data_IF_811847282625
#
_entry.id   IF_811847282625
#
_cell.length_a   1.000
_cell.length_b   1.000
_cell.length_c   1.000
_cell.angle_alpha   90.00
_cell.angle_beta   90.00
_cell.angle_gamma   90.00
#
_symmetry.space_group_name_H-M   'P 1'
#
loop_
_entity.id
_entity.type
_entity.pdbx_description
1 polymer ?
#
# COMPACT_ATOMS: atom_id res chain seq x y z
N UNK A 1 -9.24 8.01 -13.86
CA UNK A 1 -10.03 8.58 -13.42
C UNK A 1 -10.53 9.29 -11.82
N UNK A 2 -10.62 10.45 -11.44
CA UNK A 2 -10.39 10.98 -10.56
C UNK A 2 -12.18 11.44 -10.07
N UNK A 3 -12.26 10.69 -9.20
CA UNK A 3 -14.06 10.77 -8.55
C UNK A 3 -14.40 10.86 -7.00
N UNK A 4 -15.11 11.68 -6.78
CA UNK A 4 -15.59 11.75 -5.43
C UNK A 4 -16.56 10.44 -5.04
N UNK A 5 -16.14 10.14 -3.89
CA UNK A 5 -17.19 9.05 -2.73
C UNK A 5 -18.56 9.39 -2.46
N UNK A 6 -19.17 8.96 -2.13
CA UNK A 6 -20.84 9.07 -1.61
C UNK A 6 -20.78 10.38 -0.37
N UNK A 7 -19.68 10.99 0.16
CA UNK A 7 -19.37 11.94 0.88
C UNK A 7 -19.14 13.35 0.20
N UNK A 8 -18.73 13.45 -1.10
CA UNK A 8 -18.32 14.62 -1.99
C UNK A 8 -16.76 14.65 -1.48
N UNK A 9 -16.20 13.70 -1.00
CA UNK A 9 -14.41 13.95 -1.01
C UNK A 9 -14.35 13.69 -2.10
N UNK A 10 -12.71 13.96 -2.81
CA UNK A 10 -12.05 14.21 -4.02
C UNK A 10 -10.61 14.00 -4.07
N UNK A 11 -9.58 13.30 -4.42
CA UNK A 11 -8.67 12.98 -4.29
C UNK A 11 -7.74 14.24 -4.77
N UNK A 12 -6.81 14.56 -3.80
CA UNK A 12 -5.74 15.41 -3.42
C UNK A 12 -4.63 14.63 -4.45
N UNK A 13 -4.60 15.71 -5.55
CA UNK A 13 -3.18 14.64 -5.92
C UNK A 13 -1.90 16.13 -6.44
N UNK A 14 -1.22 15.49 -6.28
CA UNK A 14 -0.14 16.97 -6.62
C UNK A 14 0.24 16.79 -7.44
N UNK A 15 0.91 18.16 -8.00
CA UNK A 15 0.95 17.94 -9.20
C UNK A 15 2.28 17.91 -10.28
N UNK A 16 3.54 17.52 -9.03
CA UNK A 16 4.30 16.49 -9.53
C UNK A 16 4.02 15.08 -9.35
N UNK A 17 2.87 14.63 -9.08
CA UNK A 17 2.34 13.08 -9.26
C UNK A 17 2.27 12.79 -10.88
N UNK A 18 2.78 11.84 -11.25
CA UNK A 18 2.28 10.65 -12.93
C UNK A 18 0.58 9.80 -12.05
N UNK A 19 -0.38 10.39 -12.87
CA UNK A 19 -1.32 9.45 -12.56
C UNK A 19 -1.65 8.70 -14.05
N UNK A 20 -1.76 7.84 -14.48
CA UNK A 20 -2.15 7.06 -15.64
C UNK A 20 -3.80 7.60 -15.93
N UNK A 21 -4.00 7.47 -17.01
CA UNK A 21 -5.36 8.02 -17.43
C UNK A 21 -6.63 6.77 -17.05
N UNK A 22 -5.62 5.88 -17.24
CA UNK A 22 -6.63 4.11 -16.94
C UNK A 22 -6.83 4.03 -15.06
N UNK A 23 -6.26 4.66 -14.38
CA UNK A 23 -5.85 4.55 -13.00
C UNK A 23 -7.50 4.77 -12.32
N UNK A 24 -7.96 4.46 -11.51
CA UNK A 24 -9.41 5.20 -10.75
C UNK A 24 -8.65 5.46 -9.34
N UNK A 25 -9.10 7.17 -9.08
CA UNK A 25 -8.70 7.41 -7.67
C UNK A 25 -10.08 7.91 -7.60
N UNK A 26 -10.74 7.46 -5.80
CA UNK A 26 -11.90 7.58 -5.55
C UNK A 26 -11.82 8.18 -3.90
N UNK A 27 -12.21 9.84 -3.79
CA UNK A 27 -12.71 9.56 -2.43
C UNK A 27 -11.66 10.32 -1.58
N UNK A 28 -11.15 10.09 -0.34
CA UNK A 28 -10.13 10.53 0.17
C UNK A 28 -8.82 10.17 0.22
N UNK A 29 -8.50 10.43 -1.09
CA UNK A 29 -7.13 9.95 -1.34
C UNK A 29 -6.43 11.19 -1.46
N UNK A 30 -4.65 10.76 -0.62
CA UNK A 30 -3.79 11.75 -0.95
C UNK A 30 -2.80 11.57 -1.61
N UNK A 31 -1.81 12.41 -2.53
CA UNK A 31 -0.79 11.65 -3.53
C UNK A 31 0.34 12.83 -3.21
N UNK A 32 0.94 12.51 -3.07
CA UNK A 32 2.46 13.26 -2.47
C UNK A 32 3.19 13.62 -3.92
N UNK A 33 4.22 14.03 -3.84
CA UNK A 33 5.04 14.53 -5.14
C UNK A 33 5.58 13.51 -5.47
N UNK A 34 6.00 13.25 -6.92
CA UNK A 34 7.23 12.72 -7.64
C UNK A 34 6.48 10.85 -7.32
N UNK A 35 5.61 10.70 -6.70
CA UNK A 35 4.72 9.55 -7.15
C UNK A 35 3.63 9.13 -8.08
N UNK A 36 4.12 7.71 -9.12
CA UNK A 36 4.06 7.35 -10.08
C UNK A 36 2.32 6.39 -9.57
N UNK A 37 1.41 6.23 -10.38
CA UNK A 37 -0.01 5.72 -10.11
C UNK A 37 0.05 5.12 -11.72
N UNK A 38 0.24 3.69 -12.08
CA UNK A 38 -0.16 3.20 -12.95
C UNK A 38 -0.87 2.59 -13.61
N UNK A 39 -1.20 2.25 -14.71
CA UNK A 39 -2.45 1.50 -15.63
C UNK A 39 -3.18 0.80 -14.98
N UNK A 40 -4.55 1.02 -14.60
CA UNK A 40 -5.62 0.28 -13.98
C UNK A 40 -5.45 -0.03 -12.26
N UNK A 41 -4.90 0.74 -12.10
CA UNK A 41 -4.65 0.98 -10.02
C UNK A 41 -5.96 1.42 -9.80
N UNK A 42 -6.56 0.87 -9.21
CA UNK A 42 -7.81 1.34 -8.39
C UNK A 42 -7.23 1.52 -6.56
N UNK A 43 -7.46 3.26 -6.56
CA UNK A 43 -7.19 3.41 -5.26
C UNK A 43 -8.54 4.00 -4.93
N UNK A 44 -8.83 3.68 -3.29
CA UNK A 44 -10.72 4.37 -3.06
C UNK A 44 -10.50 3.96 -1.95
N UNK A 45 -10.62 5.33 -1.39
CA UNK A 45 -11.33 5.31 0.02
C UNK A 45 -12.92 6.36 0.00
N UNK A 46 -13.82 5.54 0.00
CA UNK A 46 -14.79 5.80 -0.20
C UNK A 46 -16.23 4.57 0.70
N UNK A 47 -15.57 4.14 1.54
CA UNK A 47 -16.53 3.87 2.89
C UNK A 47 -16.18 3.98 4.13
N UNK A 48 -17.55 4.73 4.20
CA UNK A 48 -17.60 5.68 5.56
C UNK A 48 -18.19 4.51 6.87
N UNK A 49 -17.20 4.85 8.39
CA UNK A 49 -17.77 4.19 9.23
C UNK A 49 -19.68 4.39 9.80
N UNK A 50 -20.15 4.06 10.66
CA UNK A 50 -21.13 4.37 11.55
C UNK A 50 -21.69 5.64 11.43
N UNK A 51 -20.85 6.19 12.22
CA UNK A 51 -20.65 7.86 12.03
C UNK A 51 -20.49 8.83 11.33
N UNK A 52 -20.22 8.12 9.96
CA UNK A 52 -19.83 9.14 8.67
C UNK A 52 -18.19 9.01 8.70
N UNK A 53 -17.69 8.60 9.44
CA UNK A 53 -16.09 8.85 9.62
C UNK A 53 -16.08 7.74 8.10
N UNK A 54 -14.22 8.81 7.38
CA UNK A 54 -13.36 8.36 6.97
C UNK A 54 -11.99 8.27 7.05
N UNK A 55 -10.77 7.63 7.10
CA UNK A 55 -9.67 7.88 6.81
C UNK A 55 -9.21 7.63 5.94
N UNK A 56 -8.04 8.83 4.98
CA UNK A 56 -7.27 8.86 4.33
C UNK A 56 -6.84 7.62 3.49
N UNK A 57 -6.61 7.45 2.52
CA UNK A 57 -5.34 6.78 2.21
C UNK A 57 -4.74 7.94 1.74
N UNK A 58 -2.94 7.52 2.04
CA UNK A 58 -1.91 8.73 1.80
C UNK A 58 -0.88 7.74 1.28
N UNK A 59 -0.45 8.17 0.08
CA UNK A 59 0.78 7.67 -0.92
C UNK A 59 1.78 8.70 -0.75
N UNK A 60 3.01 8.34 0.26
CA UNK A 60 3.88 9.15 0.27
C UNK A 60 4.72 9.56 -0.80
N UNK A 61 5.96 10.67 -0.49
CA UNK A 61 6.56 11.40 -1.84
C UNK A 61 7.19 10.44 -2.66
N UNK A 62 7.64 9.92 -3.83
CA UNK A 62 8.16 9.02 -4.66
C UNK A 62 8.02 7.54 -4.59
N UNK A 63 6.41 7.46 -4.41
CA UNK A 63 6.40 6.13 -4.45
C UNK A 63 5.89 5.60 -5.78
N UNK A 64 6.10 4.18 -5.94
CA UNK A 64 5.92 3.64 -6.91
C UNK A 64 4.41 2.90 -6.85
N UNK A 65 2.87 3.12 -7.44
CA UNK A 65 2.36 1.87 -7.96
C UNK A 65 1.94 1.94 -9.10
N UNK A 66 2.38 0.34 -8.91
CA UNK A 66 2.37 -0.54 -10.48
C UNK A 66 1.21 -0.96 -10.91
N UNK A 67 0.88 -1.07 -12.05
CA UNK A 67 -0.04 -2.09 -12.61
C UNK A 67 -0.98 -2.47 -12.26
N UNK A 68 -2.83 -2.45 -12.41
CA UNK A 68 -3.61 -3.17 -11.43
C UNK A 68 -3.11 -3.02 -9.89
N UNK A 69 -3.06 -2.17 -9.25
CA UNK A 69 -2.52 -2.70 -7.92
C UNK A 69 -4.33 -1.84 -7.64
N UNK A 70 -4.45 -2.63 -6.26
CA UNK A 70 -5.96 -2.22 -5.63
C UNK A 70 -5.36 -1.92 -4.36
N UNK A 71 -5.78 -0.84 -4.02
CA UNK A 71 -6.08 -0.05 -2.67
C UNK A 71 -7.28 0.44 -2.02
N UNK A 72 -7.73 -0.13 -0.80
CA UNK A 72 -8.89 -0.18 -0.23
C UNK A 72 -8.69 0.27 1.38
N UNK A 73 -9.54 0.46 1.42
CA UNK A 73 -9.87 0.18 3.31
C UNK A 73 -10.92 -0.13 3.62
N UNK A 74 -11.36 -0.81 4.41
CA UNK A 74 -13.16 -1.07 5.07
C UNK A 74 -13.38 -0.22 5.85
N UNK A 75 -14.71 0.56 6.12
CA UNK A 75 -15.37 1.86 6.47
C UNK A 75 -14.29 1.81 7.75
N UNK A 76 -13.71 3.46 8.05
CA UNK A 76 -13.13 4.26 9.36
C UNK A 76 -11.70 3.37 9.22
N UNK A 77 -11.40 2.46 8.72
CA UNK A 77 -9.79 2.46 8.42
C UNK A 77 -9.18 3.24 7.13
N UNK A 78 -7.55 3.55 7.51
CA UNK A 78 -6.79 4.30 6.96
C UNK A 78 -6.06 3.76 6.42
N UNK A 79 -5.55 3.84 5.36
CA UNK A 79 -4.30 3.42 4.56
C UNK A 79 -3.23 4.48 4.87
N UNK A 80 -2.03 3.79 5.24
CA UNK A 80 -0.96 4.76 4.81
C UNK A 80 0.52 3.75 4.19
N UNK A 81 1.25 4.55 2.92
CA UNK A 81 1.89 4.09 2.39
C UNK A 81 3.45 5.11 2.27
N UNK A 82 4.06 5.13 3.28
CA UNK A 82 5.33 5.85 3.14
C UNK A 82 6.25 6.57 1.92
N UNK A 83 7.01 6.71 1.59
CA UNK A 83 7.86 7.54 0.72
C UNK A 83 8.82 6.22 0.02
N UNK A 84 9.13 6.51 -0.88
CA UNK A 84 9.88 5.33 -1.62
C UNK A 84 9.85 4.20 -1.70
N UNK A 85 8.53 3.70 -1.65
CA UNK A 85 7.78 2.56 -1.47
C UNK A 85 7.07 1.80 -2.46
N UNK A 86 7.45 1.23 -2.97
CA UNK A 86 7.03 0.24 -4.17
C UNK A 86 6.02 -0.53 -4.34
N UNK A 87 4.75 -0.54 -4.33
CA UNK A 87 3.61 -1.96 -4.47
C UNK A 87 3.48 -2.27 -5.95
N UNK A 88 3.98 -3.33 -6.17
CA UNK A 88 3.79 -4.08 -7.52
C UNK A 88 3.19 -4.41 -8.05
N UNK A 89 3.02 -4.73 -9.66
CA UNK A 89 1.47 -5.07 -10.09
C UNK A 89 0.67 -6.47 -9.48
N UNK A 90 -0.69 -5.80 -9.21
CA UNK A 90 -1.89 -6.48 -9.16
C UNK A 90 -2.05 -7.24 -7.99
N UNK A 91 -0.60 -6.25 -6.82
CA UNK A 91 -0.67 -6.43 -5.16
C UNK A 91 -1.99 -5.80 -4.90
N UNK A 92 -2.35 -6.60 -3.60
CA UNK A 92 -3.83 -5.86 -2.82
C UNK A 92 -3.53 -5.42 -1.42
N UNK A 93 -3.19 -3.80 -1.36
CA UNK A 93 -3.40 -3.31 0.29
C UNK A 93 -5.13 -3.08 0.44
N UNK A 94 -5.19 -3.86 1.49
CA UNK A 94 -6.33 -3.62 2.01
C UNK A 94 -6.29 -3.09 3.39
N UNK A 95 -6.67 -2.00 3.79
CA UNK A 95 -6.26 -1.37 5.15
C UNK A 95 -7.69 -1.31 6.51
N UNK A 96 -7.84 -1.15 7.61
CA UNK A 96 -6.67 -0.86 7.65
C UNK A 96 -5.15 -0.89 7.51
N UNK A 97 -4.18 -0.31 6.85
CA UNK A 97 -2.47 -1.09 6.86
C UNK A 97 -1.36 0.41 6.74
N UNK A 98 -0.67 0.48 7.29
CA UNK A 98 0.53 1.45 7.56
C UNK A 98 1.49 0.80 6.70
N UNK A 99 1.81 1.42 5.56
CA UNK A 99 3.46 0.29 5.11
C UNK A 99 4.36 1.56 5.45
N UNK A 100 5.76 1.19 5.52
CA UNK A 100 6.58 2.41 6.07
C UNK A 100 7.34 3.21 4.81
N UNK A 101 8.63 3.65 4.72
CA UNK A 101 9.28 4.09 3.90
C UNK A 101 10.16 2.84 3.53
N UNK A 102 10.77 3.33 1.94
CA UNK A 102 11.53 2.23 1.61
C UNK A 102 11.57 0.82 1.20
N UNK A 103 9.80 0.43 1.60
CA UNK A 103 9.17 -0.33 1.19
C UNK A 103 9.06 -1.60 -0.08
N UNK A 104 8.93 -2.81 -0.34
CA UNK A 104 8.83 -3.64 -1.43
C UNK A 104 7.55 -4.22 -1.25
N UNK A 105 6.92 -4.01 -2.12
CA UNK A 105 5.50 -5.40 -1.97
C UNK A 105 5.71 -5.93 -3.55
N UNK A 106 5.65 -7.21 -3.75
CA UNK A 106 6.05 -7.95 -4.20
C UNK A 106 4.51 -8.48 -5.26
N UNK A 107 4.62 -8.72 -6.62
CA UNK A 107 3.62 -8.84 -7.39
C UNK A 107 2.32 -10.05 -6.78
N UNK A 108 1.17 -9.40 -7.13
CA UNK A 108 0.34 -10.13 -6.78
C UNK A 108 -0.30 -10.69 -4.84
N UNK A 109 1.07 -9.99 -4.47
CA UNK A 109 1.18 -9.96 -3.12
C UNK A 109 -0.35 -9.66 -2.40
N UNK A 110 -0.73 -9.79 -1.01
CA UNK A 110 -1.81 -9.48 -0.60
C UNK A 110 -1.60 -9.15 1.03
N UNK A 111 -1.67 -7.68 1.38
CA UNK A 111 -1.65 -7.25 2.39
C UNK A 111 -3.15 -6.82 3.25
N UNK A 112 -3.08 -7.27 4.34
CA UNK A 112 -4.70 -7.11 4.83
C UNK A 112 -4.59 -6.97 6.67
N UNK A 113 -4.90 -5.71 7.10
CA UNK A 113 -4.92 -5.17 8.67
C UNK A 113 -3.48 -5.50 8.92
N UNK A 114 -2.66 -4.81 8.43
CA UNK A 114 -1.44 -4.79 8.91
C UNK A 114 -0.65 -3.56 9.02
N UNK A 115 0.59 -3.72 9.72
CA UNK A 115 1.61 -2.54 9.46
C UNK A 115 3.12 -3.72 9.18
N UNK A 116 3.74 -2.50 7.95
CA UNK A 116 5.20 -3.33 7.60
C UNK A 116 5.93 -1.54 8.04
N UNK A 117 6.83 -2.37 8.53
CA UNK A 117 8.00 -1.18 8.62
C UNK A 117 9.18 -1.25 7.53
N UNK A 118 9.80 0.23 7.62
CA UNK A 118 10.45 0.80 6.76
C UNK A 118 11.73 -0.10 6.22
N UNK A 119 12.26 -0.41 5.01
CA UNK A 119 12.78 -1.11 4.69
C UNK A 119 12.41 -2.77 4.07
N UNK A 120 11.21 -2.85 4.48
CA UNK A 120 10.99 -4.72 4.62
C UNK A 120 10.53 -5.25 3.13
N UNK A 121 10.63 -6.23 3.13
CA UNK A 121 10.14 -7.09 1.92
C UNK A 121 9.25 -7.97 1.58
N UNK A 122 8.10 -7.69 0.85
CA UNK A 122 7.54 -8.78 1.01
C UNK A 122 7.55 -8.90 -0.39
N UNK A 123 7.81 -10.21 -0.84
CA UNK A 123 7.88 -11.13 -2.32
C UNK A 123 7.03 -11.27 -3.00
N UNK A 124 6.64 -12.03 -4.21
CA UNK A 124 5.78 -12.64 -4.69
C UNK A 124 4.74 -13.28 -4.17
N UNK A 125 3.54 -13.41 -4.54
CA UNK A 125 2.45 -14.36 -4.34
C UNK A 125 2.31 -14.23 -2.59
N UNK A 126 2.79 -13.42 -1.84
CA UNK A 126 3.01 -13.44 -0.61
C UNK A 126 1.67 -13.06 0.34
N UNK A 127 0.97 -13.30 1.31
CA UNK A 127 -0.05 -12.88 1.96
C UNK A 127 0.62 -12.39 3.81
N UNK A 128 0.28 -11.27 3.62
CA UNK A 128 0.18 -10.78 5.32
C UNK A 128 -0.99 -10.19 5.82
N UNK A 129 -1.39 -11.25 6.74
CA UNK A 129 -2.81 -10.78 7.21
C UNK A 129 -2.60 -10.90 8.75
N UNK A 130 -3.15 -10.03 9.22
CA UNK A 130 -2.94 -9.64 11.02
C UNK A 130 -1.65 -9.42 11.52
N UNK A 131 -0.93 -8.80 11.17
CA UNK A 131 0.83 -8.68 11.34
C UNK A 131 1.53 -7.67 11.26
N UNK A 132 1.89 -7.38 12.52
CA UNK A 132 3.33 -5.98 12.16
C UNK A 132 4.40 -6.83 12.28
N UNK A 133 4.77 -6.64 10.98
CA UNK A 133 6.37 -6.68 10.49
C UNK A 133 7.11 -5.60 10.57
N UNK A 134 8.08 -5.85 11.84
CA UNK A 134 8.96 -4.71 11.80
C UNK A 134 9.69 -4.40 10.96
N UNK A 135 10.45 -3.28 10.96
CA UNK A 135 12.09 -2.88 9.70
C UNK A 135 12.77 -4.12 9.31
N UNK A 136 13.04 -3.83 8.11
CA UNK A 136 13.99 -4.52 7.29
C UNK A 136 13.85 -6.26 7.73
N UNK A 137 12.22 -6.91 7.85
CA UNK A 137 12.05 -8.32 7.56
C UNK A 137 12.09 -8.21 5.86
N UNK A 138 12.05 -9.49 5.99
CA UNK A 138 11.76 -10.35 4.54
C UNK A 138 10.80 -11.31 4.63
N UNK A 139 9.24 -11.29 4.06
CA UNK A 139 8.45 -12.42 3.49
C UNK A 139 8.61 -12.65 2.09
N UNK A 140 9.12 -14.09 2.32
CA UNK A 140 9.39 -14.82 1.12
C UNK A 140 8.18 -15.29 -0.08
N UNK A 141 8.36 -15.38 -1.09
CA UNK A 141 7.32 -15.68 -2.01
C UNK A 141 6.45 -16.83 -1.70
N UNK A 142 5.07 -16.52 -1.70
CA UNK A 142 4.27 -17.91 -1.50
C UNK A 142 4.52 -18.15 0.00
N UNK A 143 4.89 -17.40 0.66
CA UNK A 143 4.75 -17.18 2.49
C UNK A 143 3.39 -16.60 2.55
N UNK A 144 2.87 -17.22 3.87
CA UNK A 144 1.78 -16.68 4.80
C UNK A 144 1.86 -15.98 5.88
N UNK A 145 2.11 -14.95 6.74
CA UNK A 145 2.34 -14.39 7.96
C UNK A 145 0.72 -14.22 8.74
N UNK A 146 0.69 -14.31 9.63
CA UNK A 146 -0.74 -13.64 10.01
C UNK A 146 -0.20 -13.74 11.91
N UNK A 147 -1.41 -13.39 12.56
CA UNK A 147 -1.21 -13.61 14.08
C UNK A 147 -0.99 -14.77 14.99
N UNK A 148 -0.11 -15.98 14.06
CA UNK A 148 0.29 -17.20 14.28
C UNK A 148 2.14 -16.96 14.25
N UNK A 149 2.56 -16.45 13.81
CA UNK A 149 3.55 -16.42 12.89
C UNK A 149 4.43 -15.88 14.14
N UNK A 150 5.74 -16.09 14.14
CA UNK A 150 6.70 -15.95 15.38
C UNK A 150 7.68 -15.01 14.32
N UNK A 151 7.79 -13.86 14.82
CA UNK A 151 9.29 -12.98 14.42
C UNK A 151 10.61 -14.08 14.16
N UNK A 152 10.92 -14.74 14.90
CA UNK A 152 11.89 -15.60 14.67
C UNK A 152 12.01 -16.63 13.82
N UNK A 153 11.07 -17.20 12.73
CA UNK A 153 11.15 -17.64 11.51
C UNK A 153 11.43 -16.80 10.37
N UNK A 154 11.35 -15.53 10.96
CA UNK A 154 11.42 -14.46 9.79
C UNK A 154 12.70 -14.05 9.36
N UNK A 155 13.10 -13.99 7.80
CA UNK A 155 14.52 -13.46 8.06
C UNK A 155 14.56 -11.87 7.64
N UNK A 156 15.74 -11.38 7.95
CA UNK A 156 15.97 -10.07 7.80
C UNK A 156 16.20 -9.93 6.35
N UNK A 157 16.14 -8.62 5.88
CA UNK A 157 16.45 -7.98 4.21
C UNK A 157 18.12 -7.93 4.55
N UNK A 158 18.68 -8.76 3.50
CA UNK A 158 19.85 -9.03 3.50
C UNK A 158 20.82 -7.51 2.62
N UNK A 159 21.58 -6.82 3.17
CA UNK A 159 22.02 -5.59 2.34
C UNK A 159 22.43 -5.44 0.88
N UNK A 160 22.07 -6.75 0.39
CA UNK A 160 22.26 -7.07 -1.36
C UNK A 160 21.11 -6.71 -1.83
N UNK A 161 19.88 -7.18 -0.93
CA UNK A 161 18.48 -7.13 -1.31
C UNK A 161 17.94 -5.90 -1.52
N UNK A 162 18.31 -4.86 -0.68
CA UNK A 162 18.25 -3.28 -0.43
C UNK A 162 18.27 -2.80 -1.57
N UNK A 163 19.54 -2.92 -2.47
CA UNK A 163 19.61 -2.11 -4.17
C UNK A 163 19.22 -2.56 -4.76
N UNK A 164 17.79 -3.13 -4.78
CA UNK A 164 16.65 -3.76 -5.68
C UNK A 164 15.76 -2.99 -5.46
N UNK A 165 15.80 -2.09 -4.81
CA UNK A 165 14.16 -1.02 -4.39
C UNK A 165 14.04 0.46 -4.92
N UNK A 166 15.17 0.39 -5.60
CA UNK A 166 15.19 2.06 -5.99
C UNK A 166 15.12 2.11 -7.42
#
# INVERSE_FOLDING_TARGET
MIRKNPRGDIPQVSPRAFVDPSAILCGRVIVEANVFIGPYAIIRADEVDADGHMEPIVIGEGSNIQDGVVIHSRSGGQVIIGQRTSIAHRAIVHGPCVIGDDVFIGFNSVLFNCTIGDGCMVQHNAVVDDFHLPAEFAVRSTERIGSTTKLSSLRQVSAKAAKFSG
#
